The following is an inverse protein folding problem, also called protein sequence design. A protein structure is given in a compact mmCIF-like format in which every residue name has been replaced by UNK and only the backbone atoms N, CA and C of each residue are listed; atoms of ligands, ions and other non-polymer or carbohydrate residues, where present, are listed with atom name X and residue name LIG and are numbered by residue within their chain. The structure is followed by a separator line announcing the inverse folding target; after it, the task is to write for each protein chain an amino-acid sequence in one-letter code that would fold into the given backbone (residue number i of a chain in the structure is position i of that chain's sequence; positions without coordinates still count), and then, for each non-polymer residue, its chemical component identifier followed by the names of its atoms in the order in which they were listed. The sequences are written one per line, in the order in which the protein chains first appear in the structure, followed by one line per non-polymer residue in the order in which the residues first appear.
data_IF_213572697147
#
_entry.id   IF_213572697147
#
_cell.length_a   1.000
_cell.length_b   1.000
_cell.length_c   1.000
_cell.angle_alpha   90.00
_cell.angle_beta   90.00
_cell.angle_gamma   90.00
#
_symmetry.space_group_name_H-M   'P 1'
#
loop_
_entity.id
_entity.type
_entity.pdbx_description
1 polymer ?
#
# COMPACT_ATOMS: atom_id res chain seq x y z
N UNK A 1 -34.66 -1.62 26.46
CA UNK A 1 -33.80 -1.04 27.47
C UNK A 1 -32.67 0.19 26.64
N UNK A 2 -32.40 1.70 26.77
CA UNK A 2 -31.59 1.92 26.20
C UNK A 2 -30.28 2.10 27.37
N UNK A 3 -29.18 1.74 27.07
CA UNK A 3 -27.88 2.60 27.28
C UNK A 3 -27.16 3.04 26.43
N UNK A 4 -26.70 3.91 26.06
CA UNK A 4 -26.03 4.95 25.53
C UNK A 4 -24.43 4.60 25.97
N UNK A 5 -23.35 4.28 25.42
CA UNK A 5 -22.09 5.34 25.97
C UNK A 5 -21.17 5.02 24.64
N UNK A 6 -21.17 6.24 24.06
CA UNK A 6 -20.08 7.07 23.85
C UNK A 6 -18.74 7.00 24.81
N UNK A 7 -17.90 6.73 23.94
CA UNK A 7 -16.72 7.64 24.78
C UNK A 7 -15.16 7.12 23.51
N UNK A 8 -14.93 8.84 22.79
CA UNK A 8 -13.74 9.07 21.92
C UNK A 8 -12.50 9.59 22.57
N UNK A 9 -11.48 8.77 22.53
CA UNK A 9 -10.29 9.71 22.62
C UNK A 9 -9.49 9.51 21.55
N UNK A 10 -9.28 10.39 21.31
CA UNK A 10 -8.12 10.59 19.85
C UNK A 10 -6.89 11.26 20.73
N UNK A 11 -5.82 11.16 21.21
CA UNK A 11 -4.87 11.88 21.47
C UNK A 11 -3.60 11.86 20.27
N UNK A 12 -4.05 13.24 19.75
CA UNK A 12 -2.61 13.59 18.70
C UNK A 12 -1.58 14.20 19.34
N UNK A 13 -0.18 13.86 19.88
CA UNK A 13 0.85 14.46 20.02
C UNK A 13 1.66 15.37 19.37
N UNK A 14 1.31 16.24 18.70
CA UNK A 14 2.16 17.32 18.28
C UNK A 14 3.37 17.41 18.85
N UNK A 15 4.55 17.31 18.76
CA UNK A 15 5.65 18.06 19.00
C UNK A 15 6.84 18.46 18.32
N UNK A 16 6.92 19.13 16.85
CA UNK A 16 7.89 19.88 16.83
C UNK A 16 8.33 20.84 17.31
N UNK A 17 9.54 20.72 17.85
CA UNK A 17 10.25 21.42 18.76
C UNK A 17 11.45 22.37 17.07
N UNK A 18 10.96 23.26 16.92
CA UNK A 18 11.49 24.67 15.72
C UNK A 18 12.27 24.94 17.68
N UNK A 19 13.39 24.90 18.10
CA UNK A 19 14.57 25.84 18.45
C UNK A 19 16.02 26.31 17.70
N UNK A 20 14.93 27.62 16.96
CA UNK A 20 15.87 28.33 16.71
C UNK A 20 16.72 29.26 17.68
N UNK A 21 17.89 29.20 17.30
CA UNK A 21 19.12 30.10 18.27
C UNK A 21 19.62 30.92 17.56
N UNK A 22 19.08 32.24 18.14
CA UNK A 22 19.88 34.02 17.49
C UNK A 22 21.73 33.89 17.33
N UNK A 23 21.26 34.66 16.16
CA UNK A 23 22.59 35.17 16.66
C UNK A 23 22.81 36.58 17.08
N UNK A 24 23.81 36.03 18.05
CA UNK A 24 24.16 37.50 18.78
C UNK A 24 25.80 37.58 18.93
N UNK A 25 26.12 38.55 17.73
CA UNK A 25 27.55 38.85 17.28
C UNK A 25 27.98 40.49 18.34
N UNK A 26 28.61 40.42 19.21
CA UNK A 26 29.72 41.13 18.94
C UNK A 26 30.88 41.05 19.55
N UNK A 27 32.12 41.73 19.27
CA UNK A 27 33.38 41.13 18.68
C UNK A 27 34.44 41.54 19.89
N UNK A 28 35.09 40.67 20.39
CA UNK A 28 36.76 40.95 20.22
C UNK A 28 37.50 40.08 20.31
N UNK A 29 38.55 39.59 19.76
CA UNK A 29 40.01 39.51 20.23
C UNK A 29 40.40 38.22 20.37
N UNK A 30 41.46 37.83 19.12
CA UNK A 30 42.53 36.96 19.63
C UNK A 30 42.72 35.45 19.70
N UNK A 31 43.19 34.80 18.25
CA UNK A 31 44.14 33.60 18.21
C UNK A 31 43.94 32.71 19.06
N UNK A 32 43.10 31.52 18.78
CA UNK A 32 43.86 30.15 19.07
C UNK A 32 43.38 29.33 17.74
N UNK A 33 44.12 28.73 16.67
CA UNK A 33 43.95 27.56 15.98
C UNK A 33 43.02 26.42 16.29
N UNK A 34 42.20 26.43 16.16
CA UNK A 34 41.00 25.32 16.19
C UNK A 34 40.19 25.21 14.87
N UNK A 35 40.72 24.35 14.02
CA UNK A 35 40.13 23.81 13.03
C UNK A 35 39.37 22.99 13.42
N UNK A 36 37.89 23.38 13.35
CA UNK A 36 36.56 22.86 13.64
C UNK A 36 36.56 22.19 12.26
N UNK A 37 36.98 21.15 12.13
CA UNK A 37 36.52 19.94 11.09
C UNK A 37 34.95 20.01 11.43
N UNK A 38 34.49 20.78 10.11
CA UNK A 38 32.96 20.73 9.41
C UNK A 38 33.10 19.01 9.25
N UNK A 39 33.15 18.05 10.58
CA UNK A 39 31.69 16.90 10.26
C UNK A 39 30.79 17.29 9.31
N UNK A 40 30.99 17.75 7.90
CA UNK A 40 29.66 17.38 6.74
C UNK A 40 28.88 16.09 7.74
N UNK A 41 27.80 16.46 7.42
CA UNK A 41 26.89 15.42 7.91
C UNK A 41 26.70 14.94 6.04
N UNK A 42 27.19 13.43 6.26
CA UNK A 42 27.62 13.40 4.40
C UNK A 42 25.87 13.36 4.07
N UNK A 43 25.50 13.91 3.40
CA UNK A 43 24.24 13.99 2.06
C UNK A 43 23.88 12.99 2.34
N UNK A 44 22.50 13.00 3.21
CA UNK A 44 21.37 11.80 2.80
C UNK A 44 21.63 11.31 1.95
N UNK A 45 22.28 10.09 1.33
CA UNK A 45 22.55 9.67 0.35
C UNK A 45 20.74 9.13 -0.31
N UNK A 46 20.44 9.76 -1.27
CA UNK A 46 19.18 9.32 -1.39
C UNK A 46 18.53 8.04 -1.50
N UNK A 47 17.34 8.32 -0.69
CA UNK A 47 17.23 7.06 -0.52
C UNK A 47 16.51 6.66 -1.66
N UNK A 48 16.96 5.05 -1.90
CA UNK A 48 16.83 4.62 -3.27
C UNK A 48 14.84 4.66 -3.34
N UNK A 49 15.06 5.54 -4.42
CA UNK A 49 13.59 5.70 -5.32
C UNK A 49 13.22 4.23 -5.08
N UNK A 50 11.77 4.00 -4.61
CA UNK A 50 10.76 2.91 -4.42
C UNK A 50 10.61 2.28 -5.48
N UNK A 51 10.77 1.76 -6.11
CA UNK A 51 11.21 0.70 -7.29
C UNK A 51 9.20 0.54 -7.70
N UNK A 52 8.51 1.53 -8.46
CA UNK A 52 7.16 1.85 -9.37
C UNK A 52 7.54 0.99 -10.17
N UNK A 53 6.52 -0.35 -10.79
CA UNK A 53 6.84 -0.39 -11.96
C UNK A 53 5.03 0.19 -12.77
N UNK A 54 5.11 -0.14 -14.32
CA UNK A 54 4.21 1.09 -15.15
C UNK A 54 2.92 0.57 -14.34
N UNK A 55 1.72 1.58 -15.00
CA UNK A 55 0.53 0.82 -14.76
C UNK A 55 0.25 -0.43 -15.92
N UNK A 56 0.94 -0.50 -17.02
CA UNK A 56 1.09 -1.53 -17.84
C UNK A 56 1.59 -2.43 -17.33
N UNK A 57 2.21 -2.39 -16.83
CA UNK A 57 3.58 -3.48 -16.35
C UNK A 57 2.55 -4.39 -15.03
N UNK A 58 1.93 -3.54 -14.22
CA UNK A 58 1.12 -3.50 -13.30
C UNK A 58 -0.27 -4.64 -13.57
N UNK A 59 -0.72 -4.16 -14.95
CA UNK A 59 -2.18 -4.67 -15.56
C UNK A 59 -1.62 -6.14 -16.11
N UNK A 60 -0.11 -6.29 -16.75
CA UNK A 60 0.31 -7.17 -17.20
C UNK A 60 0.33 -8.55 -16.15
N UNK A 61 0.91 -8.03 -15.06
CA UNK A 61 1.18 -8.84 -14.07
C UNK A 61 -0.36 -9.65 -13.28
N UNK A 62 -1.52 -8.57 -13.26
CA UNK A 62 -2.89 -9.12 -13.32
C UNK A 62 -3.47 -9.94 -13.90
N UNK A 63 -3.26 -9.37 -15.06
CA UNK A 63 -4.02 -10.11 -16.69
C UNK A 63 -3.33 -11.10 -17.63
N UNK A 64 -1.91 -11.37 -17.13
CA UNK A 64 -1.79 -12.32 -18.30
C UNK A 64 -1.37 -13.60 -18.14
N UNK A 65 -1.05 -14.35 -18.39
CA UNK A 65 -1.11 -15.50 -18.67
C UNK A 65 -2.59 -16.58 -18.60
N UNK A 66 -3.17 -16.07 -19.08
CA UNK A 66 -4.61 -16.72 -19.99
C UNK A 66 -5.48 -17.33 -18.60
N UNK A 67 -5.49 -19.03 -18.97
CA UNK A 67 -5.48 -19.91 -17.78
C UNK A 67 -4.90 -19.72 -16.08
N UNK A 68 -3.78 -19.05 -16.49
CA UNK A 68 -3.35 -18.92 -14.66
C UNK A 68 -2.67 -17.55 -14.60
N UNK A 69 -3.46 -16.76 -15.19
CA UNK A 69 -3.33 -15.36 -14.91
C UNK A 69 -4.28 -14.99 -13.37
N UNK A 70 -3.59 -14.26 -13.15
CA UNK A 70 -4.13 -13.57 -11.59
C UNK A 70 -5.29 -13.36 -11.56
N UNK A 71 -6.41 -12.62 -12.89
CA UNK A 71 -7.73 -12.27 -12.56
C UNK A 71 -8.58 -13.67 -12.92
N UNK A 72 -7.82 -15.07 -13.33
CA UNK A 72 -8.49 -15.70 -13.31
C UNK A 72 -8.81 -16.96 -12.30
N UNK A 73 -7.63 -16.53 -11.40
CA UNK A 73 -7.38 -16.86 -10.18
C UNK A 73 -8.34 -16.77 -9.26
N UNK A 74 -8.43 -14.85 -8.58
CA UNK A 74 -9.04 -14.53 -8.49
C UNK A 74 -10.25 -14.45 -8.82
N UNK A 75 -11.36 -14.56 -9.71
CA UNK A 75 -12.68 -14.99 -10.28
C UNK A 75 -13.23 -16.65 -10.23
N UNK A 76 -11.62 -17.59 -9.90
CA UNK A 76 -12.26 -18.70 -9.50
C UNK A 76 -12.32 -19.04 -8.07
N UNK A 77 -11.66 -18.12 -6.99
CA UNK A 77 -11.70 -18.57 -5.94
C UNK A 77 -12.47 -17.63 -5.00
N UNK A 78 -12.71 -16.28 -5.62
CA UNK A 78 -13.81 -15.39 -5.02
C UNK A 78 -15.13 -15.93 -4.64
N UNK A 79 -15.58 -17.28 -4.72
CA UNK A 79 -16.45 -17.76 -3.88
C UNK A 79 -16.20 -17.84 -2.70
N UNK A 80 -15.18 -18.62 -2.11
CA UNK A 80 -14.55 -19.29 -0.96
C UNK A 80 -14.67 -18.03 -0.08
N UNK A 81 -14.61 -16.84 -0.73
CA UNK A 81 -14.99 -15.82 0.45
C UNK A 81 -16.33 -15.77 1.21
N UNK A 82 -16.95 -16.30 1.03
CA UNK A 82 -18.57 -16.67 1.62
C UNK A 82 -18.72 -17.68 2.56
N UNK A 83 -17.55 -18.80 2.50
CA UNK A 83 -17.33 -19.90 2.66
C UNK A 83 -16.98 -20.57 4.26
N UNK A 84 -17.06 -21.29 4.82
CA UNK A 84 -16.45 -21.56 5.70
C UNK A 84 -15.08 -22.23 5.74
N UNK A 85 -14.05 -21.37 6.16
CA UNK A 85 -13.14 -21.84 5.96
C UNK A 85 -12.27 -22.73 6.70
N UNK A 86 -11.81 -23.54 5.39
CA UNK A 86 -11.03 -25.44 5.57
C UNK A 86 -9.88 -24.68 5.60
N UNK A 87 -8.84 -25.73 6.02
CA UNK A 87 -7.44 -25.54 5.69
C UNK A 87 -6.99 -25.80 4.00
N UNK A 88 -7.80 -26.40 3.36
CA UNK A 88 -7.87 -26.40 1.97
C UNK A 88 -8.01 -25.24 1.02
N UNK A 89 -9.08 -24.68 1.63
CA UNK A 89 -9.92 -23.12 1.23
C UNK A 89 -9.19 -22.17 1.84
N UNK A 90 -8.60 -21.68 3.29
CA UNK A 90 -7.85 -21.07 3.52
C UNK A 90 -6.38 -20.73 2.79
N UNK A 91 -5.79 -22.20 2.40
CA UNK A 91 -4.62 -22.02 1.14
C UNK A 91 -4.95 -21.54 -0.16
N UNK A 92 -5.82 -21.56 -0.95
CA UNK A 92 -6.53 -21.09 -1.70
C UNK A 92 -6.36 -19.04 -1.88
N UNK A 93 -7.52 -18.93 -0.69
CA UNK A 93 -7.78 -17.58 -0.19
C UNK A 93 -5.95 -17.01 0.08
N UNK A 94 -5.36 -17.77 0.69
CA UNK A 94 -4.34 -16.74 1.14
C UNK A 94 -3.37 -16.55 0.27
N UNK A 95 -3.16 -17.87 -0.90
CA UNK A 95 -2.09 -17.48 -2.11
C UNK A 95 -2.60 -16.39 -2.89
N UNK A 96 -3.89 -16.19 -2.92
CA UNK A 96 -5.05 -15.49 -4.09
C UNK A 96 -4.59 -14.22 -3.44
N UNK A 97 -4.85 -13.95 -1.86
CA UNK A 97 -4.57 -12.63 -1.41
C UNK A 97 -2.55 -11.86 -1.61
N UNK A 98 -2.18 -13.09 -1.30
CA UNK A 98 -0.98 -12.89 -1.40
C UNK A 98 -0.28 -12.13 -3.23
N UNK A 99 -0.45 -13.27 -3.94
CA UNK A 99 -0.39 -12.99 -5.45
C UNK A 99 -1.10 -11.58 -5.08
N UNK A 100 -2.62 -10.89 -5.27
CA UNK A 100 -2.60 -9.68 -5.25
C UNK A 100 -1.50 -8.93 -4.17
N UNK A 101 -1.14 -9.03 -3.16
CA UNK A 101 -0.54 -8.09 -2.79
C UNK A 101 0.84 -7.80 -3.16
N UNK A 102 1.33 -9.07 -3.99
CA UNK A 102 2.63 -9.39 -4.90
C UNK A 102 2.67 -7.97 -5.78
N UNK A 103 1.38 -8.27 -6.68
CA UNK A 103 1.35 -7.40 -7.75
C UNK A 103 1.07 -5.70 -7.35
N UNK A 104 0.00 -5.57 -5.93
CA UNK A 104 -0.12 -4.05 -5.39
C UNK A 104 1.63 -3.53 -4.62
N UNK A 105 2.57 -4.68 -4.51
CA UNK A 105 3.66 -3.89 -3.59
C UNK A 105 4.53 -3.06 -4.74
N UNK A 106 4.08 -3.09 -5.98
CA UNK A 106 5.02 -2.32 -7.43
C UNK A 106 4.11 -1.77 -7.58
N UNK A 107 3.31 -1.84 -7.87
CA UNK A 107 2.35 -0.83 -8.32
C UNK A 107 2.15 0.58 -8.34
N UNK A 108 1.90 1.41 -9.21
CA UNK A 108 1.30 3.05 -8.88
C UNK A 108 0.48 3.28 -7.65
N UNK A 109 0.71 4.73 -7.11
CA UNK A 109 -0.26 4.51 -6.03
C UNK A 109 -1.61 4.44 -6.77
N UNK A 110 -1.83 5.23 -7.74
CA UNK A 110 -3.27 5.62 -8.30
C UNK A 110 -3.98 3.87 -8.56
N UNK A 111 -3.43 3.04 -8.37
CA UNK A 111 -3.82 1.50 -8.28
C UNK A 111 -4.36 1.13 -7.32
N UNK A 112 -3.62 1.25 -6.10
CA UNK A 112 -3.33 0.79 -4.49
C UNK A 112 -4.71 0.66 -4.57
N UNK A 113 -5.58 1.63 -4.45
CA UNK A 113 -6.90 1.84 -3.99
C UNK A 113 -8.01 0.24 -4.69
N UNK A 114 -7.97 0.18 -5.73
CA UNK A 114 -8.66 -0.34 -6.46
C UNK A 114 -7.87 -2.23 -6.06
N UNK A 115 -6.47 -2.63 -6.14
CA UNK A 115 -6.06 -3.69 -5.38
C UNK A 115 -6.31 -3.94 -4.25
N UNK A 116 -6.49 -3.14 -3.03
CA UNK A 116 -6.82 -3.35 -1.89
C UNK A 116 -8.47 -3.39 -2.30
N UNK A 117 -9.43 -2.94 -2.65
CA UNK A 117 -10.70 -3.18 -3.11
C UNK A 117 -10.95 -4.83 -3.30
N UNK A 118 -10.42 -5.20 -4.48
CA UNK A 118 -9.77 -6.60 -4.93
C UNK A 118 -9.48 -8.00 -3.53
N UNK A 119 -8.51 -7.32 -3.05
CA UNK A 119 -7.56 -8.09 -2.29
C UNK A 119 -8.50 -8.45 -0.93
N UNK A 120 -9.42 -7.18 -0.49
CA UNK A 120 -9.81 -7.16 0.81
C UNK A 120 -11.09 -8.48 1.23
N UNK A 121 -11.71 -8.96 0.22
CA UNK A 121 -12.79 -10.03 1.01
C UNK A 121 -12.00 -11.48 1.21
N UNK A 122 -10.59 -11.52 0.33
CA UNK A 122 -9.75 -12.17 0.57
C UNK A 122 -9.33 -12.50 2.00
N UNK A 123 -8.76 -11.46 2.57
CA UNK A 123 -8.21 -11.08 3.44
C UNK A 123 -9.33 -10.82 4.91
N UNK A 124 -10.67 -10.66 4.50
CA UNK A 124 -11.94 -10.41 5.17
C UNK A 124 -11.93 -12.25 5.89
N UNK A 125 -11.82 -13.01 4.42
CA UNK A 125 -12.50 -14.69 4.97
C UNK A 125 -11.51 -15.06 5.90
N UNK A 126 -9.94 -15.17 6.05
CA UNK A 126 -8.71 -15.21 6.42
C UNK A 126 -8.67 -14.84 7.50
N UNK A 127 -8.83 -13.53 8.09
CA UNK A 127 -9.66 -13.28 9.66
C UNK A 127 -10.48 -13.37 10.41
N UNK A 128 -11.68 -14.44 9.77
CA UNK A 128 -12.94 -14.58 9.97
C UNK A 128 -13.71 -13.80 10.55
N UNK A 129 -13.57 -12.90 10.11
CA UNK A 129 -14.41 -11.15 10.02
C UNK A 129 -15.72 -11.33 8.66
N UNK A 130 -16.69 -10.63 8.82
CA UNK A 130 -17.52 -10.20 8.12
C UNK A 130 -16.95 -9.80 6.53
N UNK A 131 -17.46 -10.38 5.57
CA UNK A 131 -16.85 -10.28 4.50
C UNK A 131 -18.09 -9.33 3.40
N UNK A 132 -17.19 -8.42 3.48
CA UNK A 132 -17.84 -7.19 2.87
C UNK A 132 -16.93 -7.31 1.13
N UNK A 133 -18.46 -7.76 0.58
CA UNK A 133 -18.08 -7.85 -0.96
C UNK A 133 -18.39 -7.01 -1.72
N UNK A 134 -19.01 -5.88 -1.09
CA UNK A 134 -19.78 -4.23 -2.30
C UNK A 134 -18.63 -3.69 -3.34
N UNK A 135 -17.69 -3.58 -2.61
CA UNK A 135 -16.37 -2.85 -2.88
C UNK A 135 -15.73 -3.83 -4.11
N UNK A 136 -15.70 -5.08 -3.88
CA UNK A 136 -14.66 -5.85 -4.78
C UNK A 136 -14.72 -5.58 -6.55
N UNK A 137 -16.45 -6.09 -6.85
CA UNK A 137 -16.43 -5.61 -8.27
C UNK A 137 -16.47 -4.32 -9.03
N UNK A 138 -16.88 -3.70 -8.05
CA UNK A 138 -16.28 -1.37 -8.77
C UNK A 138 -15.15 -1.80 -8.57
N UNK A 139 -14.15 -2.26 -7.76
CA UNK A 139 -12.93 -2.31 -7.87
C UNK A 139 -11.93 -2.56 -9.36
N UNK A 140 -12.77 -4.15 -9.16
CA UNK A 140 -12.54 -4.84 -10.30
C UNK A 140 -12.32 -4.09 -11.66
N UNK A 141 -13.46 -3.27 -11.80
CA UNK A 141 -13.97 -2.50 -13.05
C UNK A 141 -13.13 -1.66 -13.29
N UNK A 142 -13.12 -0.87 -12.29
CA UNK A 142 -12.22 0.40 -12.31
C UNK A 142 -10.62 0.06 -12.46
N UNK A 143 -10.54 -1.13 -11.73
CA UNK A 143 -8.45 -1.26 -12.04
C UNK A 143 -8.26 -1.79 -13.62
N UNK A 144 -9.28 -2.57 -14.51
CA UNK A 144 -9.75 -2.79 -15.26
C UNK A 144 -9.79 -1.63 -16.45
N UNK A 145 -10.85 -0.61 -15.78
CA UNK A 145 -10.75 0.72 -16.79
C UNK A 145 -9.17 1.58 -17.07
N UNK A 146 -8.56 1.52 -15.67
CA UNK A 146 -7.14 2.31 -15.35
C UNK A 146 -6.46 1.35 -16.46
N UNK A 147 -6.13 0.08 -16.50
CA UNK A 147 -5.77 -0.90 -17.39
C UNK A 147 -5.80 -0.41 -18.85
N UNK A 148 -6.99 -0.08 -19.48
CA UNK A 148 -7.24 0.21 -20.28
C UNK A 148 -7.09 1.92 -20.72
N UNK A 149 -7.13 2.65 -20.06
CA UNK A 149 -6.72 4.60 -20.11
C UNK A 149 -4.93 3.89 -20.38
N UNK A 150 -4.64 3.21 -19.42
CA UNK A 150 -3.23 3.00 -19.93
C UNK A 150 -2.33 2.54 -21.22
N UNK A 151 -3.39 2.14 -21.98
CA UNK A 151 -3.03 0.97 -23.22
C UNK A 151 -2.47 -0.06 -22.74
N UNK A 152 -3.29 -0.52 -21.73
CA UNK A 152 -3.42 -2.11 -21.89
C UNK A 152 -3.94 -2.80 -22.69
N UNK A 153 -3.41 -3.40 -23.43
CA UNK A 153 -4.13 -4.90 -24.53
C UNK A 153 -4.55 -5.49 -23.67
N UNK A 154 -5.65 -6.00 -23.91
CA UNK A 154 -6.65 -7.87 -22.88
C UNK A 154 -6.24 -8.49 -24.01
N UNK A 155 -5.31 -9.84 -23.98
CA UNK A 155 -5.05 -11.00 -24.53
C UNK A 155 -6.22 -11.61 -24.58
N UNK A 156 -6.75 -12.21 -24.87
CA UNK A 156 -8.15 -12.96 -25.56
C UNK A 156 -7.30 -14.59 -24.65
#
# INVERSE_FOLDING_TARGET
MRQSLLTATAVLASALLLSSCASTTDPSAEASDTSQSQTESPAATDAPEPTVVTVEQTCAGFYDGGKNSLAKRVSSTFALTSETVTDESGVELATTRDKIASVQRFAEPELQENLNGIKAPFQAALEGVDVVTTEFQPSLDAFRAQCVDAGYEFTS
#
